data_IF_314620698094
#
_entry.id   IF_314620698094
#
_cell.length_a   1.000
_cell.length_b   1.000
_cell.length_c   1.000
_cell.angle_alpha   90.00
_cell.angle_beta   90.00
_cell.angle_gamma   90.00
#
_symmetry.space_group_name_H-M   'P 1'
#
loop_
_entity.id
_entity.type
_entity.pdbx_description
1 polymer ?
#
# COMPACT_ATOMS: atom_id res chain seq x y z
N UNK A 1 52.06 63.94 -5.49
CA UNK A 1 52.63 63.96 -6.56
C UNK A 1 53.55 63.31 -7.21
N UNK A 2 53.48 62.12 -7.07
CA UNK A 2 52.39 60.49 -7.81
C UNK A 2 53.03 59.25 -7.07
N UNK A 3 51.33 58.68 -7.13
CA UNK A 3 51.56 57.31 -6.72
C UNK A 3 52.39 56.42 -7.53
N UNK A 4 52.79 55.07 -6.56
CA UNK A 4 53.05 54.20 -7.66
C UNK A 4 52.14 52.94 -7.34
N UNK A 5 51.22 52.56 -8.21
CA UNK A 5 49.92 51.64 -8.42
C UNK A 5 51.14 50.26 -8.72
N UNK A 6 51.00 49.16 -7.67
CA UNK A 6 51.28 47.78 -8.03
C UNK A 6 50.52 47.25 -8.79
N UNK A 7 51.26 46.05 -9.75
CA UNK A 7 50.52 45.56 -10.83
C UNK A 7 49.90 44.02 -10.11
N UNK A 8 48.91 44.02 -10.04
CA UNK A 8 48.19 42.84 -9.51
C UNK A 8 48.36 41.87 -10.74
N UNK A 9 49.11 40.21 -10.95
CA UNK A 9 48.72 39.07 -12.03
C UNK A 9 47.13 39.18 -11.68
N UNK A 10 46.58 38.79 -12.81
CA UNK A 10 44.97 38.24 -12.32
C UNK A 10 44.86 37.17 -12.84
N UNK A 11 44.95 36.19 -11.67
CA UNK A 11 44.62 35.33 -11.30
C UNK A 11 43.37 34.44 -11.83
N UNK A 12 43.12 33.99 -12.82
CA UNK A 12 41.29 33.54 -12.46
C UNK A 12 41.09 32.24 -12.21
N UNK A 13 41.70 32.14 -11.05
CA UNK A 13 41.14 30.93 -10.48
C UNK A 13 40.27 30.84 -9.01
N UNK A 14 39.94 32.41 -9.01
CA UNK A 14 38.57 32.26 -7.94
C UNK A 14 37.28 31.96 -8.12
N UNK A 15 36.69 30.85 -8.38
CA UNK A 15 35.54 30.69 -8.20
C UNK A 15 35.19 29.57 -9.10
N UNK A 16 35.98 28.12 -8.77
CA UNK A 16 35.15 27.03 -8.56
C UNK A 16 34.08 26.78 -7.68
N UNK A 17 32.27 27.30 -7.88
CA UNK A 17 31.25 26.83 -7.36
C UNK A 17 32.08 25.55 -6.67
N UNK A 18 31.22 25.63 -5.21
CA UNK A 18 31.30 24.26 -4.47
C UNK A 18 30.41 23.56 -5.22
N UNK A 19 30.63 22.43 -6.35
CA UNK A 19 30.12 21.64 -6.67
C UNK A 19 28.33 21.76 -6.21
N UNK A 20 27.45 22.90 -7.07
CA UNK A 20 25.87 23.10 -6.78
C UNK A 20 25.28 21.79 -5.85
N UNK A 21 25.12 21.26 -4.81
CA UNK A 21 24.73 20.39 -4.02
C UNK A 21 23.57 19.60 -5.13
N UNK A 22 24.05 18.98 -5.39
CA UNK A 22 23.39 17.72 -6.56
C UNK A 22 21.87 17.26 -5.65
N UNK A 23 20.78 18.07 -6.26
CA UNK A 23 19.82 17.87 -5.44
C UNK A 23 19.41 16.70 -5.57
N UNK A 24 19.61 15.62 -4.40
CA UNK A 24 19.02 14.31 -4.60
C UNK A 24 17.77 13.99 -5.54
N UNK A 25 18.28 13.69 -7.00
CA UNK A 25 17.28 13.24 -7.58
C UNK A 25 15.91 12.26 -7.19
N UNK A 26 14.97 12.47 -6.27
CA UNK A 26 14.17 12.02 -5.86
C UNK A 26 13.39 11.95 -6.68
N UNK A 27 13.68 11.30 -7.68
CA UNK A 27 13.12 10.05 -8.51
C UNK A 27 13.04 8.66 -7.85
N UNK A 28 12.26 9.02 -6.13
CA UNK A 28 12.06 7.94 -5.62
C UNK A 28 11.07 6.78 -6.70
N UNK A 29 11.84 5.63 -6.93
CA UNK A 29 10.48 4.97 -7.96
C UNK A 29 9.47 4.86 -6.76
N UNK A 30 8.24 4.91 -7.76
CA UNK A 30 7.24 4.64 -6.50
C UNK A 30 7.15 3.00 -7.18
N UNK A 31 7.70 2.33 -6.05
CA UNK A 31 7.95 0.83 -6.35
C UNK A 31 6.53 0.23 -6.55
N UNK A 32 5.95 -0.15 -7.78
CA UNK A 32 5.12 -0.63 -8.76
C UNK A 32 4.88 -1.82 -7.49
N UNK A 33 3.48 -2.10 -7.01
CA UNK A 33 2.94 -2.93 -6.00
C UNK A 33 3.30 -4.44 -6.33
N UNK A 34 4.88 -5.30 -5.80
CA UNK A 34 4.89 -6.32 -6.05
C UNK A 34 3.88 -7.71 -5.70
N UNK A 35 4.41 -8.46 -6.07
CA UNK A 35 2.93 -9.47 -5.58
C UNK A 35 3.62 -10.20 -4.37
N UNK A 36 2.84 -10.30 -3.79
CA UNK A 36 3.03 -10.99 -2.20
C UNK A 36 4.19 -12.24 -2.47
N UNK A 37 5.25 -12.55 -1.74
CA UNK A 37 5.95 -13.79 -1.88
C UNK A 37 5.39 -15.19 -1.73
N UNK A 38 4.79 -15.41 -0.73
CA UNK A 38 3.89 -16.30 -0.33
C UNK A 38 2.23 -16.73 -0.95
N UNK A 39 2.67 -15.94 -2.08
CA UNK A 39 1.01 -16.26 -2.85
C UNK A 39 1.58 -16.22 -4.24
N UNK A 40 1.06 -17.73 -4.91
CA UNK A 40 1.79 -17.97 -6.85
C UNK A 40 0.92 -17.18 -7.25
N UNK A 41 1.66 -17.44 -8.61
CA UNK A 41 1.06 -16.71 -9.44
C UNK A 41 -0.33 -16.78 -10.04
N UNK A 42 -1.02 -16.12 -10.92
CA UNK A 42 -2.18 -16.35 -11.37
C UNK A 42 -1.92 -17.77 -12.66
N UNK A 43 -2.73 -18.49 -13.21
CA UNK A 43 -2.82 -19.38 -13.61
C UNK A 43 -2.09 -20.67 -13.24
N UNK A 44 -0.73 -20.52 -11.83
CA UNK A 44 0.00 -21.83 -11.26
C UNK A 44 -1.62 -22.31 -10.54
N UNK A 45 -1.02 -24.07 -10.59
CA UNK A 45 -1.66 -24.95 -9.64
C UNK A 45 -1.33 -24.50 -7.87
N UNK A 46 -2.46 -24.58 -7.34
CA UNK A 46 -2.40 -23.99 -6.15
C UNK A 46 -2.80 -22.14 -5.72
N UNK A 47 -2.51 -21.93 -6.88
CA UNK A 47 -3.00 -20.38 -6.92
C UNK A 47 -3.78 -19.62 -5.69
N UNK A 48 -5.55 -20.40 -5.83
CA UNK A 48 -6.16 -20.21 -5.17
C UNK A 48 -5.87 -20.32 -3.53
N UNK A 49 -5.24 -21.79 -3.49
CA UNK A 49 -5.30 -21.85 -1.91
C UNK A 49 -4.05 -21.53 -1.24
N UNK A 50 -2.99 -20.90 -1.96
CA UNK A 50 -1.87 -19.58 -1.65
C UNK A 50 -2.38 -18.59 -1.29
N UNK A 51 -3.42 -18.16 -2.01
CA UNK A 51 -3.59 -17.13 -1.97
C UNK A 51 -5.11 -16.79 -1.08
N UNK A 52 -5.65 -17.52 -0.76
CA UNK A 52 -6.88 -18.20 0.43
C UNK A 52 -5.82 -17.97 1.26
N UNK A 53 -4.91 -18.80 1.88
CA UNK A 53 -4.26 -19.18 3.11
C UNK A 53 -3.57 -17.63 3.52
N UNK A 54 -3.13 -17.19 2.63
CA UNK A 54 -2.29 -15.38 2.68
C UNK A 54 -3.60 -14.11 3.07
N UNK A 55 -4.53 -14.41 2.39
CA UNK A 55 -5.48 -13.74 2.90
C UNK A 55 -6.23 -13.81 4.29
N UNK A 56 -6.42 -15.29 4.48
CA UNK A 56 -6.50 -15.40 5.76
C UNK A 56 -5.63 -15.06 7.13
N UNK A 57 -4.43 -14.96 6.86
CA UNK A 57 -3.59 -14.70 7.57
C UNK A 57 -3.31 -13.20 7.91
N UNK A 58 -3.85 -12.31 6.63
CA UNK A 58 -4.26 -10.58 7.09
C UNK A 58 -5.62 -10.46 7.76
N UNK A 59 -6.71 -11.76 7.42
CA UNK A 59 -8.00 -11.38 8.08
C UNK A 59 -8.13 -11.82 9.66
N UNK A 60 -9.38 -10.91 9.88
CA UNK A 60 -9.50 -11.32 11.17
C UNK A 60 -9.69 -12.86 12.04
N UNK A 61 -9.09 -13.71 12.79
CA UNK A 61 -9.19 -14.73 12.95
C UNK A 61 -10.55 -15.29 13.02
N UNK A 62 -11.40 -14.88 13.20
CA UNK A 62 -13.03 -15.44 13.14
C UNK A 62 -13.27 -15.58 12.03
N UNK A 63 -12.75 -14.93 10.58
CA UNK A 63 -13.33 -15.38 9.24
C UNK A 63 -12.91 -16.91 8.91
N UNK A 64 -11.91 -17.33 9.54
CA UNK A 64 -11.48 -18.93 9.28
C UNK A 64 -12.68 -19.93 8.93
N UNK A 65 -13.74 -19.59 10.67
CA UNK A 65 -14.95 -20.10 10.75
C UNK A 65 -16.08 -20.15 9.47
N UNK A 66 -15.82 -18.70 8.87
CA UNK A 66 -16.93 -18.80 7.68
C UNK A 66 -16.99 -19.41 6.57
N UNK A 67 -17.53 -20.90 6.66
CA UNK A 67 -17.16 -21.62 4.96
C UNK A 67 -17.63 -20.86 4.02
N UNK A 68 -18.16 -20.16 3.98
CA UNK A 68 -18.53 -19.32 2.37
C UNK A 68 -17.29 -18.57 2.00
N UNK A 69 -16.73 -18.19 2.92
CA UNK A 69 -15.27 -16.56 2.80
C UNK A 69 -14.08 -18.12 2.23
N UNK A 70 -14.07 -19.35 2.37
CA UNK A 70 -13.12 -20.65 1.86
C UNK A 70 -13.44 -20.97 0.36
N UNK A 71 -15.02 -20.88 0.09
CA UNK A 71 -15.74 -21.32 -1.34
C UNK A 71 -15.00 -20.23 -1.59
N UNK A 72 -15.50 -18.63 -1.63
CA UNK A 72 -15.59 -17.54 -2.51
C UNK A 72 -13.84 -16.56 -2.21
N UNK A 73 -12.80 -17.12 -2.27
CA UNK A 73 -11.81 -16.38 -1.90
C UNK A 73 -11.43 -14.90 -2.71
N UNK A 74 -12.56 -14.47 -3.45
CA UNK A 74 -12.77 -13.16 -4.12
C UNK A 74 -13.04 -12.46 -3.31
N UNK A 75 -14.14 -12.63 -2.32
CA UNK A 75 -15.08 -12.02 -1.22
C UNK A 75 -14.27 -11.89 -0.16
N UNK A 76 -13.37 -12.85 0.24
CA UNK A 76 -12.48 -12.84 1.78
C UNK A 76 -11.44 -11.67 0.84
N UNK A 77 -10.93 -11.58 -0.20
CA UNK A 77 -10.23 -10.48 -0.81
C UNK A 77 -10.63 -8.85 -0.78
N UNK A 78 -11.96 -9.18 -1.13
CA UNK A 78 -12.81 -7.88 -0.95
C UNK A 78 -12.85 -7.65 0.33
N UNK A 79 -13.26 -8.24 1.38
CA UNK A 79 -13.55 -7.91 3.09
C UNK A 79 -11.99 -7.24 3.31
N UNK A 80 -10.78 -8.57 3.31
CA UNK A 80 -9.71 -7.71 3.89
C UNK A 80 -9.34 -6.86 2.83
N UNK A 81 -9.66 -6.44 1.77
CA UNK A 81 -9.57 -4.70 1.18
C UNK A 81 -9.98 -3.31 1.70
N UNK A 82 -11.36 -4.01 2.26
CA UNK A 82 -11.94 -2.72 2.92
C UNK A 82 -11.90 -2.81 4.15
N UNK A 83 -11.14 -3.71 4.85
CA UNK A 83 -11.10 -3.44 6.31
C UNK A 83 -9.14 -2.86 6.50
N UNK A 84 -8.56 -3.19 5.41
CA UNK A 84 -7.33 -2.01 5.30
C UNK A 84 -7.42 -0.82 5.24
N UNK A 85 -8.71 -0.07 3.80
CA UNK A 85 -8.89 0.85 3.97
C UNK A 85 -9.33 1.37 5.45
N UNK A 86 -10.25 1.11 6.24
CA UNK A 86 -10.47 1.54 7.13
C UNK A 86 -9.64 1.57 7.98
N UNK A 87 -8.78 0.78 8.42
CA UNK A 87 -7.33 0.93 8.82
C UNK A 87 -6.62 2.12 8.25
N UNK A 88 -6.36 2.13 7.62
CA UNK A 88 -5.34 3.92 6.91
C UNK A 88 -6.25 5.19 7.39
N UNK A 89 -7.95 4.98 7.36
CA UNK A 89 -8.45 5.78 7.82
C UNK A 89 -8.51 5.93 9.39
N UNK A 90 -8.37 5.10 10.01
CA UNK A 90 -8.25 5.06 11.23
C UNK A 90 -7.10 5.52 11.84
N UNK A 91 -5.83 5.36 11.13
CA UNK A 91 -4.36 5.77 11.32
C UNK A 91 -4.37 7.19 10.97
N UNK A 92 -5.06 7.69 9.43
CA UNK A 92 -4.45 9.20 9.01
C UNK A 92 -5.97 10.01 10.52
N UNK A 93 -6.73 9.53 11.29
CA UNK A 93 -7.39 10.19 12.19
C UNK A 93 -6.93 9.80 13.35
N UNK A 94 -6.02 9.31 13.86
CA UNK A 94 -5.07 9.09 15.23
C UNK A 94 -3.85 9.51 15.07
N UNK A 95 -3.27 9.75 13.69
CA UNK A 95 -1.77 10.55 13.73
C UNK A 95 -2.52 12.77 13.75
N UNK A 96 -3.86 12.96 12.97
CA UNK A 96 -3.72 13.99 13.81
C UNK A 96 -4.63 14.13 15.21
N UNK A 97 -4.90 13.32 15.76
CA UNK A 97 -5.63 13.32 17.18
C UNK A 97 -4.24 13.23 18.06
N UNK A 98 -2.97 12.69 17.75
CA UNK A 98 -2.10 12.66 18.77
C UNK A 98 -1.62 13.91 18.88
N UNK A 99 -1.36 14.82 17.93
CA UNK A 99 -0.61 15.81 18.16
C UNK A 99 -1.27 17.10 19.08
N UNK A 100 -2.69 16.72 19.22
CA UNK A 100 -3.29 17.55 20.42
C UNK A 100 -2.90 16.71 21.67
N UNK A 101 -1.92 15.66 21.95
CA UNK A 101 -1.74 15.12 23.18
C UNK A 101 -0.52 15.13 23.60
N UNK A 102 0.17 15.99 22.85
CA UNK A 102 2.03 16.42 23.11
C UNK A 102 1.60 17.17 24.34
N UNK A 103 0.67 17.80 24.40
CA UNK A 103 0.68 18.64 26.09
C UNK A 103 0.73 17.45 27.49
N UNK A 104 -0.06 16.36 27.19
CA UNK A 104 -0.24 15.31 28.04
C UNK A 104 0.94 14.32 28.30
N UNK A 105 1.74 13.96 26.93
CA UNK A 105 2.72 12.91 26.75
C UNK A 105 3.62 13.15 25.59
N UNK A 106 4.14 14.46 26.31
CA UNK A 106 5.57 14.73 25.04
C UNK A 106 6.56 13.93 24.74
N UNK A 107 7.21 12.74 25.72
CA UNK A 107 7.81 12.14 25.43
C UNK A 107 7.54 11.20 24.28
N UNK A 108 6.30 10.11 24.66
CA UNK A 108 5.90 9.62 23.94
C UNK A 108 5.21 9.96 22.26
N UNK A 109 4.83 10.80 22.47
CA UNK A 109 4.50 11.23 20.59
C UNK A 109 5.42 10.89 20.01
N UNK A 110 6.78 11.11 19.79
CA UNK A 110 7.51 10.80 18.50
C UNK A 110 7.04 9.29 18.02
N UNK A 111 7.83 8.70 19.15
CA UNK A 111 7.28 7.24 19.10
C UNK A 111 5.89 6.34 18.59
N UNK A 112 4.91 7.24 19.30
CA UNK A 112 3.16 6.76 18.34
C UNK A 112 3.53 7.54 17.16
N UNK A 113 3.80 8.28 17.00
CA UNK A 113 3.75 8.90 15.37
C UNK A 113 4.56 8.18 14.59
N UNK A 114 5.66 7.65 14.81
CA UNK A 114 6.24 7.06 14.16
C UNK A 114 5.21 5.40 14.05
N UNK A 115 5.21 4.56 14.71
CA UNK A 115 4.17 3.55 14.92
C UNK A 115 3.34 3.74 14.02
N UNK A 116 2.05 5.28 14.58
CA UNK A 116 0.99 4.71 13.27
C UNK A 116 1.53 5.19 11.98
N UNK A 117 2.53 5.90 11.60
CA UNK A 117 2.40 6.46 10.05
C UNK A 117 2.92 4.47 9.76
N UNK A 118 4.04 3.74 10.25
CA UNK A 118 4.39 2.89 10.29
C UNK A 118 3.28 1.92 9.76
N UNK A 119 2.23 1.66 10.83
CA UNK A 119 1.14 0.95 10.65
C UNK A 119 0.43 1.25 9.27
N UNK A 120 -0.04 2.56 8.72
CA UNK A 120 -0.89 3.15 7.88
C UNK A 120 -0.05 3.03 6.20
N UNK A 121 1.58 3.14 6.36
CA UNK A 121 2.03 2.96 5.87
C UNK A 121 1.91 1.63 5.07
N UNK A 122 2.02 0.34 5.88
CA UNK A 122 1.98 -1.18 5.66
C UNK A 122 0.86 -1.29 5.52
N UNK A 123 -0.29 -0.44 5.95
CA UNK A 123 -1.83 -0.70 5.33
C UNK A 123 -2.15 -0.48 3.76
N UNK A 124 -1.40 0.97 3.50
CA UNK A 124 -1.57 1.11 1.95
C UNK A 124 -0.71 0.28 1.08
N UNK A 125 0.14 -0.46 1.60
CA UNK A 125 0.77 -1.31 1.16
C UNK A 125 0.52 -2.43 0.78
N UNK A 126 -0.08 -3.48 2.14
CA UNK A 126 -0.88 -4.60 1.45
C UNK A 126 -2.06 -3.89 0.85
N UNK A 127 -2.84 -3.01 0.74
CA UNK A 127 -3.73 -2.70 -0.15
C UNK A 127 -3.83 -2.95 -1.83
N UNK A 128 -2.85 -2.27 -1.94
CA UNK A 128 -2.09 -2.55 -3.64
C UNK A 128 -1.92 -3.81 -3.77
N UNK A 129 -1.42 -4.77 -3.08
CA UNK A 129 -0.62 -6.41 -2.95
C UNK A 129 -2.48 -7.30 -2.91
N UNK A 130 -3.17 -6.43 -1.99
CA UNK A 130 -4.55 -7.18 -2.07
C UNK A 130 -5.05 -6.88 -3.55
N UNK A 131 -5.36 -5.83 -4.10
CA UNK A 131 -6.01 -5.84 -5.27
C UNK A 131 -5.31 -6.56 -6.17
N UNK A 132 -3.99 -6.59 -6.78
CA UNK A 132 -3.45 -7.78 -7.63
C UNK A 132 -3.92 -9.07 -7.24
N UNK A 133 -3.87 -9.74 -5.57
CA UNK A 133 -4.61 -10.88 -5.39
C UNK A 133 -5.80 -10.93 -6.05
N UNK A 134 -6.80 -9.92 -5.83
CA UNK A 134 -8.20 -9.83 -6.20
C UNK A 134 -8.37 -10.22 -7.04
N UNK A 135 -7.44 -9.20 -8.09
CA UNK A 135 -7.13 -9.38 -9.81
C UNK A 135 -7.25 -10.84 -10.27
N UNK A 136 -6.14 -11.22 -9.62
CA UNK A 136 -5.92 -12.60 -10.11
C UNK A 136 -6.73 -13.52 -10.07
N UNK A 137 -7.49 -13.37 -8.72
CA UNK A 137 -8.40 -14.57 -8.17
C UNK A 137 -9.82 -13.88 -9.06
N UNK A 138 -10.10 -13.02 -9.84
CA UNK A 138 -11.48 -12.79 -10.91
C UNK A 138 -10.75 -13.50 -12.24
N UNK A 139 -9.73 -13.25 -12.47
CA UNK A 139 -9.51 -13.36 -13.63
C UNK A 139 -9.45 -15.17 -13.50
N UNK A 140 -8.81 -15.92 -12.66
CA UNK A 140 -9.39 -17.09 -12.70
C UNK A 140 -10.69 -17.87 -12.45
N UNK A 141 -11.18 -17.41 -11.97
CA UNK A 141 -12.59 -17.50 -11.46
C UNK A 141 -13.59 -17.54 -12.83
N UNK A 142 -13.09 -16.70 -13.90
CA UNK A 142 -14.18 -16.21 -14.79
C UNK A 142 -15.43 -15.46 -14.64
N UNK A 143 -15.90 -14.75 -15.59
CA UNK A 143 -17.52 -14.50 -15.70
C UNK A 143 -17.90 -15.75 -15.03
N UNK A 144 -18.55 -15.51 -14.17
CA UNK A 144 -19.63 -16.33 -13.54
C UNK A 144 -20.61 -16.27 -14.51
N UNK A 145 -20.86 -17.26 -15.18
CA UNK A 145 -21.85 -17.70 -15.81
C UNK A 145 -23.08 -17.56 -14.71
N UNK A 146 -24.17 -16.17 -14.58
CA UNK A 146 -25.32 -16.89 -13.58
C UNK A 146 -26.72 -18.14 -14.54
N UNK A 147 -26.19 -19.12 -14.00
CA UNK A 147 -27.53 -20.03 -14.66
C UNK A 147 -28.71 -19.22 -14.73
N UNK A 148 -28.77 -18.81 -15.85
CA UNK A 148 -30.59 -18.19 -16.53
C UNK A 148 -31.87 -19.22 -15.62
N UNK A 149 -31.96 -18.78 -14.19
CA UNK A 149 -32.98 -19.79 -13.58
C UNK A 149 -34.51 -20.19 -14.97
N UNK A 150 -34.44 -20.67 -15.53
CA UNK A 150 -35.85 -20.55 -16.60
C UNK A 150 -37.41 -20.17 -15.73
N UNK A 151 -37.77 -18.99 -15.83
CA UNK A 151 -38.74 -18.69 -15.70
C UNK A 151 -40.18 -19.66 -15.46
N UNK A 152 -40.67 -20.17 -14.38
CA UNK A 152 -41.80 -20.95 -14.31
C UNK A 152 -42.50 -20.98 -15.72
N UNK A 153 -42.53 -22.43 -16.47
CA UNK A 153 -43.19 -21.65 -17.93
C UNK A 153 -44.53 -21.67 -17.23
N UNK A 154 -45.42 -20.72 -18.02
CA UNK A 154 -46.59 -20.50 -17.76
C UNK A 154 -47.65 -21.53 -18.29
N UNK A 155 -48.56 -21.82 -17.54
CA UNK A 155 -49.28 -23.23 -18.33
C UNK A 155 -50.25 -22.39 -18.82
N UNK A 156 -50.41 -22.22 -20.14
CA UNK A 156 -51.47 -22.45 -21.24
C UNK A 156 -52.42 -22.95 -20.70
N UNK A 157 -53.50 -21.97 -19.98
CA UNK A 157 -55.09 -22.74 -20.00
C UNK A 157 -56.03 -21.90 -21.34
#
# INVERSE_FOLDING_TARGET
MASPSPIFPSDPSFGREPDAFEAPTEDTPTSAPHWPGSVQRPGSPGFAQSAGAWLFDLAPPRYRYEEVLHRHPVELAQLVRLRLQADVVAMDAALRTLRERARTMPAEVPYLTDLYTRERDWARAMLEQVALVEQGLKTVAGPTRIAHIPGPRRATG
#
